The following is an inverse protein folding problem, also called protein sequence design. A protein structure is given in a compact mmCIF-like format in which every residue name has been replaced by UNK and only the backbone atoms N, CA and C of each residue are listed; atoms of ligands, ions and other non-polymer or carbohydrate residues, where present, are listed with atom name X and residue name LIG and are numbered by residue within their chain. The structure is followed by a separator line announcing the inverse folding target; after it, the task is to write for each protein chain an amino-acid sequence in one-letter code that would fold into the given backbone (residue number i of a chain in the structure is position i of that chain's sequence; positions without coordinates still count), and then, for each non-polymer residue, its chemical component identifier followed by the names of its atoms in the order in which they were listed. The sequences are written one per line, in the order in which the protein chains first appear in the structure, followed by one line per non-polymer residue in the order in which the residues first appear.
data_IF_527879113582
#
_entry.id   IF_527879113582
#
_cell.length_a   1.000
_cell.length_b   1.000
_cell.length_c   1.000
_cell.angle_alpha   90.00
_cell.angle_beta   90.00
_cell.angle_gamma   90.00
#
_symmetry.space_group_name_H-M   'P 1'
#
loop_
_entity.id
_entity.type
_entity.pdbx_description
1 polymer ?
#
# COMPACT_ATOMS: atom_id res chain seq x y z
N UNK A 1 -24.76 7.47 31.67
CA UNK A 1 -24.81 6.59 30.79
C UNK A 1 -24.91 6.33 29.14
N UNK A 2 -25.23 7.56 29.08
CA UNK A 2 -25.46 7.95 27.40
C UNK A 2 -24.35 8.10 26.83
N UNK A 3 -23.22 9.36 27.70
CA UNK A 3 -21.73 9.89 26.88
C UNK A 3 -20.93 8.78 26.80
N UNK A 4 -21.16 7.90 28.13
CA UNK A 4 -19.56 7.03 28.06
C UNK A 4 -19.72 5.41 26.74
N UNK A 5 -21.22 5.81 26.60
CA UNK A 5 -21.30 4.92 25.34
C UNK A 5 -20.46 5.59 24.11
N UNK A 6 -20.55 7.00 23.68
CA UNK A 6 -20.59 8.06 22.97
C UNK A 6 -19.01 7.67 22.74
N UNK A 7 -18.33 8.06 24.09
CA UNK A 7 -16.58 8.20 24.30
C UNK A 7 -15.84 6.73 23.94
N UNK A 8 -16.72 6.01 24.43
CA UNK A 8 -15.83 4.53 23.86
C UNK A 8 -16.27 4.25 21.88
N UNK A 9 -16.97 4.76 21.34
CA UNK A 9 -17.44 4.58 19.87
C UNK A 9 -16.66 5.36 19.23
N UNK A 10 -16.21 6.63 19.87
CA UNK A 10 -15.66 7.83 19.65
C UNK A 10 -13.83 7.36 19.46
N UNK A 11 -13.65 6.40 20.71
CA UNK A 11 -11.70 5.43 20.80
C UNK A 11 -11.63 4.81 19.34
N UNK A 12 -12.78 3.80 19.38
CA UNK A 12 -12.88 2.91 18.74
C UNK A 12 -12.49 3.48 16.86
N UNK A 13 -13.07 4.79 16.67
CA UNK A 13 -13.32 4.96 15.46
C UNK A 13 -11.63 6.24 15.55
N UNK A 14 -11.01 6.27 16.02
CA UNK A 14 -10.33 7.11 16.50
C UNK A 14 -8.85 5.97 15.62
N UNK A 15 -8.70 4.82 16.66
CA UNK A 15 -7.81 3.79 15.93
C UNK A 15 -8.10 3.22 14.57
N UNK A 16 -8.96 3.82 13.61
CA UNK A 16 -9.17 3.47 12.28
C UNK A 16 -8.08 4.48 11.31
N UNK A 17 -7.26 5.76 12.36
CA UNK A 17 -6.62 6.88 11.44
C UNK A 17 -5.70 6.23 11.49
N UNK A 18 -5.10 5.29 11.06
CA UNK A 18 -3.31 4.60 10.58
C UNK A 18 -3.99 4.70 8.91
N UNK A 19 -3.57 5.66 8.23
CA UNK A 19 -2.42 6.08 7.27
C UNK A 19 -2.60 5.11 5.73
N UNK A 20 -3.52 5.73 4.94
CA UNK A 20 -3.52 5.63 3.74
C UNK A 20 -2.41 6.25 3.18
N UNK A 21 -0.93 5.32 2.78
CA UNK A 21 0.06 5.18 2.69
C UNK A 21 -0.05 4.82 1.27
N UNK A 22 0.31 5.75 0.33
CA UNK A 22 0.64 4.66 -0.80
C UNK A 22 2.02 4.27 -0.76
N UNK A 23 1.45 2.51 -1.01
CA UNK A 23 3.06 1.63 -0.65
C UNK A 23 4.41 2.53 -1.94
N UNK A 24 5.01 2.84 -1.05
CA UNK A 24 6.28 3.57 -1.89
C UNK A 24 7.43 2.60 -2.21
N UNK A 25 7.75 3.01 -3.72
CA UNK A 25 8.85 1.87 -4.43
C UNK A 25 10.59 1.95 -3.47
N UNK A 26 10.40 0.73 -3.00
CA UNK A 26 11.81 1.12 -2.27
C UNK A 26 12.78 -0.26 -3.36
N UNK A 27 14.10 0.36 -3.07
CA UNK A 27 14.93 -0.73 -4.09
C UNK A 27 15.41 -1.57 -3.50
N UNK A 28 15.40 -1.59 -1.85
CA UNK A 28 15.92 -2.83 -0.87
C UNK A 28 14.94 -2.82 -0.52
N UNK A 29 14.75 -4.56 0.42
CA UNK A 29 14.04 -4.63 1.15
C UNK A 29 13.80 -3.59 2.83
N UNK A 30 13.44 -2.81 2.99
CA UNK A 30 13.36 -2.01 4.19
C UNK A 30 13.66 -2.76 5.76
N UNK A 31 14.51 -2.69 6.37
CA UNK A 31 15.00 -3.37 7.49
C UNK A 31 13.58 -3.95 8.45
N UNK A 32 13.03 -4.70 8.29
CA UNK A 32 12.19 -5.26 9.76
C UNK A 32 11.07 -5.66 8.43
N UNK A 33 10.98 -5.04 7.49
CA UNK A 33 10.04 -5.62 6.22
C UNK A 33 10.69 -6.93 5.68
N UNK A 34 9.17 -7.93 5.65
CA UNK A 34 9.43 -8.99 4.78
C UNK A 34 8.57 -9.20 3.47
N UNK A 35 8.99 -10.01 2.37
CA UNK A 35 8.21 -9.88 1.50
C UNK A 35 7.28 -10.67 1.69
N UNK A 36 6.09 -9.82 2.03
CA UNK A 36 4.44 -10.18 1.54
C UNK A 36 3.82 -10.87 0.28
N UNK A 37 4.54 -10.77 -0.89
CA UNK A 37 4.19 -11.23 -2.08
C UNK A 37 4.73 -10.99 -3.35
N UNK A 38 4.26 -11.57 -4.27
CA UNK A 38 4.46 -10.91 -5.71
C UNK A 38 3.23 -10.20 -5.90
N UNK A 39 3.34 -8.76 -6.66
CA UNK A 39 1.93 -8.68 -7.65
C UNK A 39 2.42 -8.00 -9.10
N UNK A 40 1.90 -8.41 -9.62
CA UNK A 40 2.22 -7.97 -11.21
C UNK A 40 0.98 -7.04 -11.94
N UNK A 41 1.09 -5.60 -12.46
CA UNK A 41 0.49 -4.71 -13.31
C UNK A 41 0.86 -4.75 -14.64
N UNK A 42 -0.11 -4.54 -15.18
CA UNK A 42 0.28 -4.12 -16.90
C UNK A 42 0.18 -2.46 -16.67
N UNK A 43 1.45 -2.06 -16.88
CA UNK A 43 1.36 -0.50 -17.00
C UNK A 43 1.12 -0.25 -18.85
N UNK A 44 0.48 0.98 -18.69
CA UNK A 44 -0.13 1.40 -20.35
C UNK A 44 1.11 1.61 -20.83
N UNK A 45 1.00 2.95 -21.50
CA UNK A 45 2.20 3.56 -22.50
C UNK A 45 3.45 3.70 -21.97
N UNK A 46 3.63 4.15 -20.46
CA UNK A 46 4.51 4.70 -20.08
C UNK A 46 4.90 3.88 -18.18
N UNK A 47 5.87 4.30 -17.47
CA UNK A 47 6.32 3.73 -16.48
C UNK A 47 5.73 4.20 -15.45
N UNK A 48 5.18 5.35 -15.62
CA UNK A 48 4.53 6.30 -14.43
C UNK A 48 2.81 5.23 -14.26
N UNK A 49 1.97 5.13 -15.31
CA UNK A 49 1.03 4.19 -15.14
C UNK A 49 1.39 2.51 -14.61
N UNK A 50 2.61 2.08 -14.77
CA UNK A 50 2.84 0.57 -14.45
C UNK A 50 3.27 1.41 -12.48
N UNK A 51 3.84 2.40 -12.29
CA UNK A 51 4.04 2.40 -10.76
C UNK A 51 3.08 2.59 -10.18
N UNK A 52 2.22 3.41 -10.69
CA UNK A 52 0.61 3.88 -10.28
C UNK A 52 0.02 2.78 -9.96
N UNK A 53 -0.18 1.52 -11.19
CA UNK A 53 -1.11 0.54 -10.69
C UNK A 53 0.39 -0.80 -9.26
N UNK A 54 1.09 -0.54 -9.77
CA UNK A 54 1.67 -1.03 -8.40
C UNK A 54 1.42 -0.98 -7.56
N UNK A 55 1.85 0.45 -7.16
CA UNK A 55 1.38 0.97 -5.67
C UNK A 55 0.00 0.76 -5.29
N UNK A 56 -1.02 1.19 -6.08
CA UNK A 56 -2.47 0.84 -5.67
C UNK A 56 -2.57 -0.91 -4.98
N UNK A 57 -2.13 -1.15 -6.09
CA UNK A 57 -2.20 -3.04 -5.77
C UNK A 57 -1.62 -3.40 -4.52
N UNK A 58 0.20 -3.00 -4.47
CA UNK A 58 0.30 -3.44 -3.14
C UNK A 58 -0.32 -2.95 -2.19
N UNK A 59 -0.76 -1.57 -1.99
CA UNK A 59 -1.80 -0.89 -1.06
C UNK A 59 -3.14 -1.61 -0.77
N UNK A 60 -3.65 -2.59 -1.91
CA UNK A 60 -4.66 -3.00 -1.85
C UNK A 60 -4.47 -4.62 -0.76
N UNK A 61 -3.73 -5.26 -1.31
CA UNK A 61 -2.77 -5.95 -0.50
C UNK A 61 -2.36 -6.08 0.52
N UNK A 62 -2.30 -4.43 1.03
CA UNK A 62 -1.70 -4.41 2.73
C UNK A 62 -0.18 -4.25 3.00
N UNK A 63 0.26 -4.11 2.02
CA UNK A 63 1.98 -3.88 1.55
C UNK A 63 1.81 -2.24 1.69
N UNK A 64 3.04 -2.10 2.74
CA UNK A 64 3.95 -0.60 2.96
C UNK A 64 4.66 -0.07 1.70
N UNK A 65 5.60 -0.99 1.08
CA UNK A 65 6.11 -0.72 -0.02
C UNK A 65 6.41 -1.66 -0.74
N UNK A 66 6.39 -1.50 -2.06
CA UNK A 66 6.45 -2.29 -3.12
C UNK A 66 8.08 -2.08 -4.18
N UNK A 67 8.46 -3.50 -4.29
CA UNK A 67 10.03 -3.42 -5.77
C UNK A 67 9.84 -3.68 -7.01
N UNK A 68 9.82 -2.95 -7.99
CA UNK A 68 9.81 -3.60 -8.89
C UNK A 68 10.92 -4.41 -9.11
N UNK A 69 10.89 -5.75 -9.82
CA UNK A 69 11.70 -6.56 -9.86
C UNK A 69 12.00 -7.22 -11.18
N UNK A 70 10.98 -6.87 -12.56
CA UNK A 70 11.20 -7.16 -13.76
C UNK A 70 10.11 -6.31 -14.30
N UNK A 71 10.54 -5.75 -15.33
CA UNK A 71 9.45 -4.73 -16.43
C UNK A 71 10.05 -4.96 -17.77
N UNK A 72 8.62 -5.85 -18.64
CA UNK A 72 9.02 -6.16 -19.47
C UNK A 72 7.65 -5.51 -20.64
N UNK A 73 7.90 -4.58 -21.61
CA UNK A 73 7.90 -4.26 -23.09
C UNK A 73 8.37 -4.00 -23.94
N UNK A 74 7.62 -3.87 -25.31
CA UNK A 74 8.01 -3.35 -26.42
C UNK A 74 8.43 -1.59 -26.10
N UNK A 75 9.26 -1.19 -25.97
CA UNK A 75 9.40 0.08 -25.46
C UNK A 75 9.44 1.22 -26.21
#
# INVERSE_FOLDING_TARGET
MKNVKTLIAAAVLSSLSFASFAAVEVQATPEGQQKFGTISANGGTNLGSLEDQLAQKAQEMGAKSFRITSVTGPN
#
